data_IF_485105591871
#
_entry.id   IF_485105591871
#
_cell.length_a   1.000
_cell.length_b   1.000
_cell.length_c   1.000
_cell.angle_alpha   90.00
_cell.angle_beta   90.00
_cell.angle_gamma   90.00
#
_symmetry.space_group_name_H-M   'P 1'
#
loop_
_entity.id
_entity.type
_entity.pdbx_description
1 polymer ?
#
# COMPACT_ATOMS: atom_id res chain seq x y z
N UNK A 1 29.27 1.31 -6.39
CA UNK A 1 28.80 1.88 -5.57
C UNK A 1 27.94 3.03 -5.46
N UNK A 2 28.04 3.70 -6.04
CA UNK A 2 27.46 5.11 -5.87
C UNK A 2 25.95 4.68 -6.92
N UNK A 3 26.19 4.04 -7.74
CA UNK A 3 24.07 3.70 -8.73
C UNK A 3 23.46 2.63 -7.75
N UNK A 4 24.34 2.20 -6.82
CA UNK A 4 23.41 1.48 -5.90
C UNK A 4 23.08 2.32 -5.38
N UNK A 5 23.30 3.06 -3.96
CA UNK A 5 23.42 4.08 -3.07
C UNK A 5 21.71 4.96 -3.87
N UNK A 6 21.83 5.06 -5.32
CA UNK A 6 21.34 5.95 -5.65
C UNK A 6 19.58 5.32 -5.74
N UNK A 7 19.99 4.16 -6.15
CA UNK A 7 18.73 3.49 -6.42
C UNK A 7 17.95 3.14 -5.14
N UNK A 8 19.04 2.83 -3.64
CA UNK A 8 18.18 2.38 -2.88
C UNK A 8 17.67 3.83 -2.04
N UNK A 9 18.52 5.22 -2.60
CA UNK A 9 17.66 6.70 -1.77
C UNK A 9 15.99 6.75 -3.05
N UNK A 10 15.76 6.00 -3.91
CA UNK A 10 14.87 6.39 -4.76
C UNK A 10 13.56 5.42 -4.24
N UNK A 11 14.45 3.82 -3.69
CA UNK A 11 13.15 2.78 -3.65
C UNK A 11 12.73 3.31 -1.98
N UNK A 12 13.64 4.13 -1.35
CA UNK A 12 12.81 4.56 -0.13
C UNK A 12 12.05 5.49 0.12
N UNK A 13 11.98 6.47 -1.23
CA UNK A 13 11.20 7.03 -1.05
C UNK A 13 9.96 6.86 -1.68
N UNK A 14 9.93 6.02 -2.69
CA UNK A 14 8.78 4.47 -2.96
C UNK A 14 8.50 4.47 -1.89
N UNK A 15 8.88 3.95 -0.65
CA UNK A 15 8.00 2.95 0.04
C UNK A 15 7.77 3.87 1.14
N UNK A 16 8.37 5.07 1.70
CA UNK A 16 8.03 5.91 2.28
C UNK A 16 6.60 6.32 1.96
N UNK A 17 6.49 6.65 0.58
CA UNK A 17 5.18 7.02 -0.02
C UNK A 17 4.32 5.91 0.24
N UNK A 18 4.35 4.56 -0.07
CA UNK A 18 3.58 3.36 0.19
C UNK A 18 2.97 3.66 1.69
N UNK A 19 3.78 3.64 2.28
CA UNK A 19 3.25 3.39 3.84
C UNK A 19 2.64 4.77 4.82
N UNK A 20 2.82 6.29 4.01
CA UNK A 20 1.89 6.91 4.15
C UNK A 20 0.50 6.39 3.37
N UNK A 21 0.38 6.15 2.24
CA UNK A 21 -0.68 5.88 1.62
C UNK A 21 -1.10 4.74 2.61
N UNK A 22 -0.71 3.79 3.28
CA UNK A 22 -1.35 2.82 4.25
C UNK A 22 -1.82 3.39 5.49
N UNK A 23 -0.86 4.71 5.67
CA UNK A 23 -1.58 5.02 7.05
C UNK A 23 -3.07 5.95 6.54
N UNK A 24 -3.16 6.48 5.23
CA UNK A 24 -4.12 7.57 5.33
C UNK A 24 -5.02 6.14 4.70
N UNK A 25 -5.26 5.32 4.37
CA UNK A 25 -6.26 4.51 4.20
C UNK A 25 -6.36 3.22 5.56
N UNK A 26 -5.85 3.33 6.27
CA UNK A 26 -6.17 3.09 7.86
C UNK A 26 -6.94 4.11 8.50
N UNK A 27 -6.58 4.93 8.60
CA UNK A 27 -7.36 6.40 9.01
C UNK A 27 -8.83 6.27 8.39
N UNK A 28 -8.89 6.20 7.01
CA UNK A 28 -10.56 5.79 6.27
C UNK A 28 -11.17 4.48 6.76
N UNK A 29 -10.54 3.36 7.11
CA UNK A 29 -11.17 2.34 7.63
C UNK A 29 -11.27 2.69 8.98
N UNK A 30 -10.79 3.03 9.80
CA UNK A 30 -10.97 3.22 10.72
C UNK A 30 -12.49 4.24 11.21
N UNK A 31 -12.51 5.16 10.26
CA UNK A 31 -13.86 6.13 10.53
C UNK A 31 -15.05 5.44 9.97
N UNK A 32 -14.61 4.28 8.92
CA UNK A 32 -15.66 3.16 8.56
C UNK A 32 -16.05 2.27 9.61
N UNK A 33 -15.08 1.90 10.16
CA UNK A 33 -15.40 1.16 11.69
C UNK A 33 -16.47 1.28 12.53
N UNK A 34 -16.09 2.73 12.92
CA UNK A 34 -16.85 3.73 14.18
C UNK A 34 -18.17 3.92 13.24
N UNK A 35 -18.51 4.09 12.18
CA UNK A 35 -19.50 4.16 11.52
C UNK A 35 -20.42 2.70 11.50
N UNK A 36 -19.84 1.65 11.14
CA UNK A 36 -20.39 0.25 11.35
C UNK A 36 -20.66 0.06 12.70
N UNK A 37 -19.89 0.54 13.89
CA UNK A 37 -20.20 0.29 15.14
C UNK A 37 -21.54 1.14 15.94
N UNK A 38 -21.57 2.07 15.29
CA UNK A 38 -22.70 2.84 15.31
C UNK A 38 -23.91 2.31 14.84
N UNK A 39 -23.85 1.97 13.44
CA UNK A 39 -24.71 1.13 13.06
C UNK A 39 -25.47 -0.30 13.38
N UNK A 40 -24.57 -0.88 14.08
CA UNK A 40 -24.83 -2.24 14.54
C UNK A 40 -25.51 -2.01 16.21
N UNK A 41 -25.38 -0.98 16.31
CA UNK A 41 -25.99 -0.32 18.54
C UNK A 41 -27.28 -0.16 17.57
N UNK A 42 -27.48 0.71 16.59
CA UNK A 42 -28.89 0.89 16.24
C UNK A 42 -29.38 -0.32 15.53
N UNK A 43 -28.90 -1.18 15.38
CA UNK A 43 -29.53 -2.52 14.67
C UNK A 43 -30.21 -3.65 15.70
N UNK A 44 -29.16 -3.27 16.56
CA UNK A 44 -29.27 -4.00 18.11
C UNK A 44 -30.55 -3.60 18.80
N UNK A 45 -30.50 -2.56 19.08
CA UNK A 45 -31.62 -1.55 19.30
C UNK A 45 -33.23 -1.81 18.35
N UNK A 46 -33.42 -1.79 17.65
CA UNK A 46 -34.06 -1.78 16.18
C UNK A 46 -34.89 -3.63 16.92
N UNK A 47 -33.96 -4.28 16.81
CA UNK A 47 -34.08 -6.07 17.07
C UNK A 47 -34.94 -6.19 18.63
N UNK A 48 -33.90 -5.42 19.47
CA UNK A 48 -35.10 -5.46 21.08
C UNK A 48 -36.38 -4.74 20.75
N UNK A 49 -36.18 -3.83 20.16
CA UNK A 49 -38.07 -3.22 20.04
C UNK A 49 -38.34 -4.28 19.49
N UNK A 50 -38.16 -4.82 18.26
CA UNK A 50 -38.98 -5.63 17.50
C UNK A 50 -38.99 -7.02 18.24
N UNK A 51 -37.94 -7.73 19.15
CA UNK A 51 -38.53 -8.50 19.74
C UNK A 51 -40.04 -8.02 21.07
N UNK A 52 -39.87 -6.97 21.50
CA UNK A 52 -40.78 -6.66 22.35
C UNK A 52 -42.36 -6.62 22.16
N UNK A 53 -42.17 -6.04 20.71
CA UNK A 53 -43.15 -5.54 19.60
C UNK A 53 -44.00 -7.16 19.76
N UNK A 54 -43.42 -8.28 19.41
CA UNK A 54 -43.59 -9.88 19.15
C UNK A 54 -44.00 -10.37 20.42
N UNK A 55 -43.33 -9.83 21.32
CA UNK A 55 -44.03 -10.48 22.64
C UNK A 55 -45.28 -10.28 22.74
N UNK A 56 -45.89 -8.73 22.78
CA UNK A 56 -46.76 -8.25 22.92
C UNK A 56 -48.21 -8.52 22.26
N UNK A 57 -47.42 -9.16 20.79
CA UNK A 57 -48.37 -9.38 20.02
C UNK A 57 -48.74 -10.76 20.11
N UNK A 58 -47.90 -11.67 20.63
CA UNK A 58 -48.34 -13.27 21.02
C UNK A 58 -49.07 -12.56 22.23
N UNK A 59 -49.03 -12.22 23.37
CA UNK A 59 -49.55 -11.63 24.20
C UNK A 59 -51.16 -11.03 23.81
N UNK A 60 -51.40 -10.39 22.30
CA UNK A 60 -52.64 -10.40 22.39
C UNK A 60 -52.91 -11.04 21.31
N UNK A 61 -52.54 -11.89 20.94
CA UNK A 61 -52.89 -13.36 20.19
C UNK A 61 -53.68 -14.06 21.22
N UNK A 62 -52.77 -14.71 21.94
CA UNK A 62 -53.37 -15.40 23.10
C UNK A 62 -54.90 -15.24 23.70
N UNK A 63 -55.18 -13.41 24.08
CA UNK A 63 -56.15 -13.03 24.56
C UNK A 63 -57.27 -13.19 23.87
N UNK A 64 -56.91 -12.89 22.54
CA UNK A 64 -58.08 -12.72 21.07
C UNK A 64 -58.70 -14.74 20.93
N UNK A 65 -57.56 -15.45 20.87
CA UNK A 65 -57.54 -16.75 21.41
C UNK A 65 -58.81 -17.21 22.46
N UNK A 66 -58.38 -16.98 23.64
CA UNK A 66 -59.36 -17.04 24.67
C UNK A 66 -60.45 -16.75 24.61
N UNK A 67 -60.43 -15.40 23.80
CA UNK A 67 -61.85 -14.56 23.86
C UNK A 67 -63.11 -15.18 22.90
N UNK A 68 -62.62 -15.36 21.36
CA UNK A 68 -63.19 -16.37 20.36
C UNK A 68 -63.54 -17.70 20.86
N UNK A 69 -62.63 -18.53 21.83
CA UNK A 69 -62.93 -19.71 22.34
C UNK A 69 -64.36 -19.47 23.59
N UNK A 70 -64.03 -18.48 24.17
CA UNK A 70 -65.50 -18.14 25.13
C UNK A 70 -66.57 -17.78 24.35
N UNK A 71 -66.42 -16.89 22.83
CA UNK A 71 -67.57 -16.56 22.22
C UNK A 71 -68.13 -17.82 21.81
N UNK A 72 -67.29 -18.71 21.22
CA UNK A 72 -67.92 -20.17 20.57
C UNK A 72 -68.82 -20.90 21.80
N UNK A 73 -67.96 -20.94 23.19
CA UNK A 73 -68.88 -21.62 24.44
C UNK A 73 -70.11 -21.24 24.17
N UNK A 74 -70.07 -19.76 24.11
CA UNK A 74 -71.86 -18.91 24.33
C UNK A 74 -72.21 -19.11 23.39
N UNK A 75 -71.89 -19.33 21.84
CA UNK A 75 -73.32 -19.67 20.92
C UNK A 75 -73.46 -21.34 21.08
N UNK A 76 -72.58 -21.97 21.40
CA UNK A 76 -72.92 -23.37 21.46
C UNK A 76 -74.07 -22.95 22.64
N UNK A 77 -74.08 -22.79 23.76
CA UNK A 77 -75.25 -22.56 24.70
C UNK A 77 -76.57 -22.00 24.25
N UNK A 78 -76.13 -21.23 23.69
CA UNK A 78 -77.71 -20.69 22.95
C UNK A 78 -78.45 -21.39 21.88
N UNK A 79 -77.16 -22.16 21.19
CA UNK A 79 -77.93 -23.28 20.49
C UNK A 79 -78.70 -24.15 21.24
N UNK A 80 -77.98 -24.42 22.10
CA UNK A 80 -79.17 -25.68 23.54
C UNK A 80 -80.49 -24.98 23.79
N UNK A 81 -79.98 -23.70 23.88
CA UNK A 81 -81.80 -23.24 24.33
C UNK A 81 -82.65 -22.62 23.15
N UNK A 82 -82.00 -22.65 21.89
CA UNK A 82 -82.58 -22.38 20.80
C UNK A 82 -83.44 -24.14 20.58
N UNK A 83 -82.42 -25.33 20.92
CA UNK A 83 -83.47 -26.19 20.23
C UNK A 83 -84.26 -27.10 21.46
N UNK A 84 -84.18 -26.08 22.77
CA UNK A 84 -84.84 -26.40 24.00
C UNK A 84 -86.26 -25.76 23.27
N UNK A 85 -86.50 -24.12 22.89
CA UNK A 85 -87.47 -23.58 22.82
C UNK A 85 -88.19 -23.90 21.43
N UNK A 86 -87.40 -24.96 20.21
CA UNK A 86 -87.84 -25.62 19.25
C UNK A 86 -89.03 -26.38 19.71
N UNK A 87 -88.58 -27.58 20.64
CA UNK A 87 -88.95 -28.58 21.37
C UNK A 87 -90.37 -28.09 22.15
N UNK A 88 -90.03 -27.11 22.93
CA UNK A 88 -91.20 -26.35 23.73
C UNK A 88 -92.14 -26.15 22.67
N UNK A 89 -92.13 -25.82 21.82
CA UNK A 89 -92.79 -25.04 20.51
C UNK A 89 -93.23 -26.04 19.81
N UNK A 90 -92.85 -27.32 19.51
CA UNK A 90 -93.75 -28.17 18.99
C UNK A 90 -94.41 -29.34 19.59
N UNK A 91 -93.95 -29.05 20.99
CA UNK A 91 -95.05 -29.85 22.12
C UNK A 91 -96.34 -28.57 22.38
N UNK A 92 -95.93 -27.56 22.47
CA UNK A 92 -97.06 -26.58 22.35
C UNK A 92 -97.97 -26.76 21.41
N UNK A 93 -97.84 -26.68 20.09
CA UNK A 93 -98.10 -27.33 19.16
C UNK A 93 -99.74 -28.25 18.69
N UNK A 94 -98.71 -29.54 19.45
CA UNK A 94 -99.49 -31.06 19.81
C UNK A 94 -100.67 -30.95 20.71
N UNK A 95 -100.61 -29.61 22.02
CA UNK A 95 -100.95 -29.50 23.30
C UNK A 95 -102.84 -28.51 22.48
N UNK A 96 -102.12 -27.57 21.42
CA UNK A 96 -103.13 -26.53 20.92
C UNK A 96 -103.75 -27.31 20.03
N UNK A 97 -103.19 -28.56 18.74
CA UNK A 97 -104.09 -29.36 18.38
C UNK A 97 -105.11 -30.54 18.95
N UNK A 98 -104.15 -31.30 20.37
CA UNK A 98 -105.27 -31.68 21.17
C UNK A 98 -106.11 -30.68 21.25
N UNK A 99 -105.98 -29.58 21.96
CA UNK A 99 -107.59 -28.00 22.50
C UNK A 99 -108.12 -28.49 21.38
N UNK A 100 -107.70 -27.98 20.36
CA UNK A 100 -108.71 -27.96 18.93
C UNK A 100 -109.43 -28.78 18.52
N UNK A 101 -109.14 -30.13 18.69
CA UNK A 101 -109.71 -31.27 18.47
C UNK A 101 -111.09 -31.40 19.61
N UNK A 102 -110.75 -31.38 21.02
CA UNK A 102 -111.79 -31.65 22.01
C UNK A 102 -112.90 -30.15 22.10
N UNK A 103 -112.32 -28.38 21.78
CA UNK A 103 -113.20 -28.19 21.16
C UNK A 103 -113.90 -28.38 19.91
N UNK A 104 -113.83 -28.39 19.44
CA UNK A 104 -114.56 -29.42 18.14
C UNK A 104 -115.85 -30.40 18.47
N UNK A 105 -115.68 -31.10 19.43
CA UNK A 105 -116.03 -32.05 20.24
C UNK A 105 -116.80 -31.71 21.39
N UNK A 106 -117.19 -30.73 21.68
CA UNK A 106 -117.78 -29.94 22.56
C UNK A 106 -118.89 -28.85 21.91
N UNK A 107 -119.04 -29.56 20.80
CA UNK A 107 -119.66 -28.25 19.92
C UNK A 107 -120.02 -27.06 20.07
N UNK A 108 -121.38 -26.81 19.98
CA UNK A 108 -121.69 -24.93 19.95
C UNK A 108 -120.87 -24.47 21.28
N UNK A 109 -120.66 -25.53 22.22
CA UNK A 109 -120.15 -24.67 23.43
C UNK A 109 -118.70 -24.65 23.48
N UNK A 110 -117.95 -24.97 22.72
CA UNK A 110 -116.46 -25.51 22.18
C UNK A 110 -116.09 -24.22 21.94
N UNK A 111 -117.06 -23.22 20.78
CA UNK A 111 -116.80 -22.75 19.51
C UNK A 111 -115.58 -21.34 20.44
N UNK A 112 -115.43 -20.60 21.48
CA UNK A 112 -114.74 -19.72 22.05
C UNK A 112 -113.33 -20.36 22.30
N UNK A 113 -112.89 -21.99 23.06
CA UNK A 113 -111.98 -22.65 23.21
C UNK A 113 -111.46 -22.87 22.05
N UNK A 114 -112.09 -23.24 20.92
CA UNK A 114 -111.34 -23.60 19.40
C UNK A 114 -110.62 -22.48 19.01
N UNK A 115 -111.09 -21.18 18.75
CA UNK A 115 -110.42 -19.67 18.43
C UNK A 115 -109.27 -19.58 19.34
N UNK A 116 -108.92 -19.79 20.46
CA UNK A 116 -107.79 -19.71 21.39
C UNK A 116 -107.20 -20.62 21.15
N UNK A 117 -107.48 -22.25 20.81
CA UNK A 117 -106.23 -23.00 20.43
C UNK A 117 -105.99 -23.06 19.08
N UNK A 118 -106.60 -22.71 18.02
CA UNK A 118 -106.25 -22.15 17.07
C UNK A 118 -105.49 -20.86 17.11
N UNK A 119 -105.34 -19.75 18.00
CA UNK A 119 -104.55 -18.69 18.30
C UNK A 119 -103.27 -19.48 19.22
N UNK A 120 -103.00 -20.06 19.55
CA UNK A 120 -102.44 -20.87 20.40
C UNK A 120 -101.34 -21.86 19.40
N UNK A 121 -101.67 -22.43 18.41
CA UNK A 121 -101.62 -23.63 17.22
C UNK A 121 -100.60 -22.40 16.56
N UNK A 122 -100.89 -21.02 16.25
CA UNK A 122 -100.33 -20.22 15.14
C UNK A 122 -98.92 -19.81 15.92
N UNK A 123 -99.85 -19.10 17.61
CA UNK A 123 -98.24 -18.83 18.27
C UNK A 123 -96.98 -19.81 17.73
N UNK A 124 -97.13 -21.00 18.78
CA UNK A 124 -96.49 -22.15 18.78
C UNK A 124 -95.62 -22.53 16.97
N UNK A 125 -96.00 -22.69 16.51
CA UNK A 125 -96.36 -22.53 14.53
C UNK A 125 -95.19 -21.43 14.63
N UNK A 126 -95.43 -19.62 14.78
CA UNK A 126 -94.68 -18.92 15.04
C UNK A 126 -93.23 -18.79 15.21
N UNK A 127 -93.18 -19.47 16.79
CA UNK A 127 -92.28 -19.59 17.48
C UNK A 127 -91.38 -20.73 17.41
N UNK A 128 -92.10 -21.74 16.66
CA UNK A 128 -91.06 -23.11 15.59
C UNK A 128 -90.01 -22.73 14.58
N UNK A 129 -90.78 -21.62 13.89
CA UNK A 129 -90.07 -20.93 12.93
C UNK A 129 -89.31 -19.45 13.02
N UNK A 130 -89.30 -18.58 14.24
CA UNK A 130 -88.06 -17.54 14.43
C UNK A 130 -87.08 -19.05 15.19
N UNK A 131 -87.05 -20.13 16.12
CA UNK A 131 -86.61 -20.90 16.55
C UNK A 131 -85.57 -21.29 15.64
N UNK A 132 -86.13 -21.83 14.27
CA UNK A 132 -85.14 -22.62 13.30
C UNK A 132 -84.31 -21.31 12.44
N UNK A 133 -85.08 -20.12 12.30
CA UNK A 133 -83.71 -18.55 11.89
C UNK A 133 -82.77 -18.75 12.96
N UNK A 134 -83.38 -18.41 14.02
CA UNK A 134 -81.83 -18.29 15.27
C UNK A 134 -81.10 -19.77 15.31
N UNK A 135 -81.63 -20.87 14.62
CA UNK A 135 -80.51 -21.64 14.78
C UNK A 135 -79.83 -22.00 13.25
N UNK A 136 -80.27 -21.42 12.61
CA UNK A 136 -79.93 -20.73 11.28
C UNK A 136 -78.46 -20.02 11.81
N UNK A 137 -78.85 -18.68 12.32
CA UNK A 137 -78.11 -17.57 12.28
C UNK A 137 -77.00 -18.16 12.97
N UNK A 138 -77.52 -19.00 14.18
CA UNK A 138 -75.89 -19.43 14.80
C UNK A 138 -75.04 -20.32 14.46
N UNK A 139 -75.62 -21.00 14.01
CA UNK A 139 -74.79 -21.85 12.73
C UNK A 139 -73.75 -20.93 12.08
N UNK A 140 -74.54 -19.98 11.63
CA UNK A 140 -73.37 -18.82 10.60
C UNK A 140 -72.04 -18.41 11.48
N UNK A 141 -72.58 -17.85 12.74
CA UNK A 141 -71.81 -17.69 13.81
C UNK A 141 -70.86 -18.71 14.55
N UNK A 142 -71.22 -19.94 14.49
CA UNK A 142 -70.19 -20.83 14.68
C UNK A 142 -69.16 -21.19 13.24
N UNK A 143 -69.42 -20.72 12.33
CA UNK A 143 -68.82 -20.99 10.73
C UNK A 143 -67.87 -19.51 11.10
N UNK A 144 -68.22 -18.22 10.88
CA UNK A 144 -67.28 -16.96 11.42
C UNK A 144 -66.50 -17.48 12.25
N UNK A 145 -66.70 -17.60 13.65
CA UNK A 145 -65.75 -17.97 14.74
C UNK A 145 -65.02 -19.11 14.24
N UNK A 146 -65.30 -20.46 13.92
CA UNK A 146 -64.37 -21.07 13.51
C UNK A 146 -63.13 -20.45 12.39
N UNK A 147 -63.41 -19.75 11.44
CA UNK A 147 -62.34 -19.08 10.78
C UNK A 147 -61.93 -18.35 11.28
N UNK A 148 -62.19 -16.95 12.31
CA UNK A 148 -61.34 -16.41 13.07
C UNK A 148 -60.41 -17.15 14.27
N UNK A 149 -60.84 -17.80 14.50
CA UNK A 149 -59.97 -19.20 15.20
C UNK A 149 -59.15 -19.68 14.78
N UNK A 150 -59.11 -19.89 13.20
CA UNK A 150 -57.73 -20.47 12.63
C UNK A 150 -57.23 -19.25 11.91
N UNK A 151 -57.48 -17.85 12.16
CA UNK A 151 -56.58 -16.84 11.32
C UNK A 151 -56.09 -16.41 12.53
N UNK A 152 -56.10 -16.39 13.81
CA UNK A 152 -55.33 -15.91 15.02
C UNK A 152 -54.29 -17.20 15.07
N UNK A 153 -54.70 -18.19 15.42
CA UNK A 153 -53.61 -19.69 15.26
C UNK A 153 -52.81 -19.36 14.16
N UNK A 154 -52.65 -18.83 12.97
CA UNK A 154 -51.94 -18.36 11.86
C UNK A 154 -51.13 -17.25 12.11
N UNK A 155 -52.03 -16.17 12.47
CA UNK A 155 -51.17 -15.12 13.01
C UNK A 155 -50.05 -15.33 14.45
N UNK A 156 -50.73 -16.00 15.08
CA UNK A 156 -49.46 -16.63 16.21
C UNK A 156 -48.67 -16.84 15.76
N UNK A 157 -48.91 -17.98 15.02
CA UNK A 157 -47.61 -19.00 14.55
C UNK A 157 -46.50 -17.78 13.49
N UNK A 158 -47.16 -17.37 12.57
CA UNK A 158 -46.25 -16.04 11.69
C UNK A 158 -45.16 -15.08 12.85
N UNK A 159 -45.95 -14.83 13.90
CA UNK A 159 -45.51 -13.70 15.04
C UNK A 159 -44.32 -14.77 15.54
N UNK A 160 -44.37 -15.73 16.24
CA UNK A 160 -43.25 -16.92 16.47
C UNK A 160 -42.21 -17.24 15.66
N UNK A 161 -42.41 -16.81 13.94
CA UNK A 161 -41.63 -17.08 12.92
C UNK A 161 -40.36 -15.80 13.39
N UNK A 162 -41.81 -14.55 13.25
CA UNK A 162 -40.63 -12.90 13.32
C UNK A 162 -39.75 -13.11 14.51
N UNK A 163 -39.79 -13.82 15.54
CA UNK A 163 -39.29 -13.87 16.95
C UNK A 163 -37.99 -14.60 16.76
N UNK A 164 -38.30 -15.54 15.79
CA UNK A 164 -37.40 -16.60 15.18
C UNK A 164 -36.22 -15.72 14.38
N UNK A 165 -37.02 -15.14 13.51
CA UNK A 165 -35.96 -14.54 12.84
C UNK A 165 -35.19 -13.35 13.40
N UNK A 166 -35.13 -12.34 14.41
CA UNK A 166 -35.35 -11.27 14.80
C UNK A 166 -34.21 -11.90 16.19
N UNK A 167 -34.33 -13.24 16.70
CA UNK A 167 -32.88 -13.92 17.13
C UNK A 167 -32.26 -14.07 16.78
N UNK A 168 -32.22 -14.64 15.54
CA UNK A 168 -31.36 -15.23 14.18
C UNK A 168 -30.17 -13.82 14.00
N UNK A 169 -31.17 -12.60 13.46
CA UNK A 169 -30.90 -11.37 12.96
C UNK A 169 -29.55 -11.15 14.46
N UNK A 170 -30.33 -10.95 15.63
CA UNK A 170 -29.27 -10.71 16.74
C UNK A 170 -27.86 -11.70 16.96
N UNK A 171 -27.95 -12.98 16.73
CA UNK A 171 -26.58 -13.73 16.91
C UNK A 171 -25.95 -12.96 15.63
N UNK A 172 -26.30 -12.51 14.43
CA UNK A 172 -25.54 -12.40 13.50
C UNK A 172 -24.97 -10.51 13.39
N UNK A 173 -25.26 -9.82 14.57
CA UNK A 173 -25.59 -8.11 14.58
C UNK A 173 -24.35 -8.94 15.32
N UNK A 174 -24.23 -9.29 16.65
CA UNK A 174 -23.42 -9.45 17.60
C UNK A 174 -22.03 -10.19 16.66
N UNK A 175 -21.78 -11.20 15.89
CA UNK A 175 -20.68 -11.74 15.07
C UNK A 175 -20.21 -10.35 14.21
N UNK A 176 -20.88 -9.53 13.56
CA UNK A 176 -20.48 -8.05 13.45
C UNK A 176 -19.70 -7.16 13.88
N UNK A 177 -20.66 -6.85 15.58
CA UNK A 177 -19.64 -6.43 15.90
C UNK A 177 -18.20 -6.96 16.62
N UNK A 178 -17.99 -8.33 17.17
CA UNK A 178 -16.73 -8.82 17.23
C UNK A 178 -15.91 -9.11 15.87
N UNK A 179 -16.61 -8.84 14.49
CA UNK A 179 -15.55 -8.33 13.59
C UNK A 179 -15.12 -7.22 13.39
N UNK A 180 -15.99 -6.08 13.20
CA UNK A 180 -16.18 -4.76 13.37
C UNK A 180 -14.50 -4.49 14.21
N UNK A 181 -14.93 -4.86 16.13
CA UNK A 181 -13.49 -4.58 16.51
C UNK A 181 -12.70 -5.25 16.37
N UNK A 182 -12.36 -5.95 15.83
CA UNK A 182 -11.22 -6.93 15.14
C UNK A 182 -10.64 -5.88 14.13
N UNK A 183 -11.54 -5.60 13.30
CA UNK A 183 -10.80 -4.64 11.77
C UNK A 183 -10.28 -3.66 12.66
N UNK A 184 -10.77 -2.77 13.74
CA UNK A 184 -10.83 -1.75 14.58
C UNK A 184 -9.55 -1.49 15.37
N UNK A 185 -9.02 -3.11 15.74
CA UNK A 185 -7.86 -3.30 16.12
C UNK A 185 -6.71 -3.53 15.20
N UNK A 186 -6.86 -4.29 13.99
CA UNK A 186 -6.23 -4.17 12.66
C UNK A 186 -5.69 -2.56 12.38
N UNK A 187 -6.36 -2.38 12.26
CA UNK A 187 -6.05 -0.69 11.64
C UNK A 187 -5.02 0.20 12.64
N UNK A 188 -5.31 -0.17 13.80
CA UNK A 188 -4.49 0.29 14.77
C UNK A 188 -2.89 0.05 14.51
N UNK A 189 -3.00 -1.88 14.24
CA UNK A 189 -1.78 -2.18 14.45
C UNK A 189 -1.14 -1.58 12.80
N UNK A 190 -1.96 -1.87 11.97
CA UNK A 190 -1.50 -1.20 10.63
C UNK A 190 -1.12 0.45 10.63
N UNK A 191 -1.55 0.69 11.14
CA UNK A 191 -1.10 2.45 11.72
C UNK A 191 0.24 2.55 12.26
N UNK A 192 0.61 1.86 13.07
CA UNK A 192 1.39 1.79 14.02
C UNK A 192 2.91 0.97 13.09
N UNK A 193 2.51 0.10 12.31
CA UNK A 193 3.29 -0.64 11.45
C UNK A 193 3.82 0.42 10.49
N UNK A 194 2.97 0.95 9.74
CA UNK A 194 3.36 2.24 8.85
C UNK A 194 4.14 3.04 9.33
N UNK A 195 3.65 3.77 10.59
CA UNK A 195 4.74 4.42 10.85
C UNK A 195 6.36 4.11 11.14
N UNK A 196 6.05 2.59 12.16
CA UNK A 196 7.80 2.28 12.07
C UNK A 196 8.47 1.71 10.19
N UNK A 197 7.74 1.76 9.54
CA UNK A 197 8.34 1.26 8.09
C UNK A 197 8.76 2.88 7.92
N UNK A 198 8.10 4.01 7.93
CA UNK A 198 8.45 5.27 7.47
C UNK A 198 9.44 5.58 8.18
N UNK A 199 9.56 5.13 9.61
CA UNK A 199 11.04 5.86 10.74
C UNK A 199 12.42 4.73 9.99
N UNK A 200 12.10 3.41 9.55
CA UNK A 200 13.43 2.52 9.22
C UNK A 200 14.01 2.93 7.22
N UNK A 201 12.88 3.25 7.26
CA UNK A 201 13.30 3.81 5.73
C UNK A 201 13.97 5.13 5.51
N UNK A 202 13.59 6.18 6.02
CA UNK A 202 14.63 7.08 6.58
C UNK A 202 15.48 7.23 6.72
N UNK A 203 15.89 5.75 7.83
CA UNK A 203 17.45 5.49 8.51
C UNK A 203 18.34 5.26 6.98
N UNK A 204 16.91 4.08 6.23
CA UNK A 204 18.02 3.76 5.48
C UNK A 204 18.42 4.52 4.00
N UNK A 205 17.51 5.19 3.66
CA UNK A 205 17.86 6.34 2.97
C UNK A 205 19.22 7.47 3.17
N UNK A 206 19.50 7.52 4.67
CA UNK A 206 20.01 8.18 5.22
C UNK A 206 21.50 7.65 5.00
N UNK A 207 21.64 6.02 5.29
CA UNK A 207 22.83 5.33 5.15
C UNK A 207 22.94 5.44 3.85
N UNK A 208 21.98 5.57 3.12
CA UNK A 208 22.06 4.85 1.26
C UNK A 208 23.44 6.49 0.98
N UNK A 209 22.98 7.46 1.54
CA UNK A 209 23.51 8.85 1.27
C UNK A 209 24.41 8.72 2.07
N UNK A 210 25.29 8.28 3.18
CA UNK A 210 26.40 8.05 3.57
C UNK A 210 27.25 7.29 2.91
N UNK A 211 26.94 6.07 2.25
CA UNK A 211 27.30 5.15 1.67
C UNK A 211 27.45 6.04 0.06
N UNK A 212 27.26 6.94 -0.40
CA UNK A 212 27.44 8.00 -1.54
C UNK A 212 28.77 8.97 -1.26
N UNK A 213 28.79 9.53 -0.04
CA UNK A 213 29.79 10.46 0.42
C UNK A 213 31.02 9.31 0.49
N UNK A 214 31.17 8.06 1.17
CA UNK A 214 31.99 7.25 1.19
C UNK A 214 32.52 6.30 0.27
N UNK A 215 31.90 6.58 -1.05
CA UNK A 215 32.00 6.21 -2.31
C UNK A 215 32.77 7.26 -2.70
N UNK A 216 32.50 8.70 -2.68
CA UNK A 216 33.29 9.67 -3.23
C UNK A 216 34.75 9.81 -2.98
N UNK A 217 34.29 9.30 -1.59
CA UNK A 217 35.92 9.42 -1.09
C UNK A 217 36.69 8.40 -1.37
N UNK A 218 36.15 7.15 -1.26
CA UNK A 218 37.09 6.05 -2.02
C UNK A 218 37.61 6.26 -3.18
N UNK A 219 37.05 7.29 -4.09
CA UNK A 219 37.74 7.17 -6.12
C UNK A 219 38.65 8.46 -5.53
N UNK A 220 38.31 9.26 -4.18
CA UNK A 220 39.62 10.47 -4.32
C UNK A 220 41.00 9.83 -3.47
N UNK A 221 40.48 8.68 -2.93
CA UNK A 221 41.77 7.89 -2.28
C UNK A 221 42.40 7.67 -3.48
N UNK A 222 41.66 6.34 -4.44
CA UNK A 222 42.08 5.57 -5.77
C UNK A 222 43.01 6.49 -6.71
N UNK A 223 42.55 7.68 -6.76
CA UNK A 223 43.25 8.68 -7.60
C UNK A 223 44.73 9.03 -6.95
N UNK A 224 44.55 9.32 -5.40
CA UNK A 224 45.56 10.10 -4.61
C UNK A 224 46.43 8.53 -4.72
N UNK A 225 46.41 7.50 -4.45
CA UNK A 225 46.82 6.06 -4.55
C UNK A 225 47.93 6.03 -6.16
N UNK A 226 46.66 6.17 -6.83
CA UNK A 226 47.26 6.04 -8.43
C UNK A 226 48.34 7.11 -9.02
N UNK A 227 48.38 8.14 -8.60
CA UNK A 227 49.24 9.46 -8.49
C UNK A 227 50.44 8.91 -7.35
N UNK A 228 50.15 8.40 -7.06
CA UNK A 228 51.64 7.58 -5.88
C UNK A 228 52.70 6.72 -6.43
N UNK A 229 51.39 5.99 -7.28
CA UNK A 229 52.08 4.70 -7.75
C UNK A 229 53.06 5.01 -8.96
N UNK A 230 52.39 6.07 -9.79
CA UNK A 230 52.99 7.09 -10.73
C UNK A 230 53.88 7.21 -10.25
N UNK A 231 54.19 8.40 -9.43
CA UNK A 231 55.80 8.91 -9.09
C UNK A 231 56.53 7.77 -8.18
N UNK A 232 56.35 6.65 -7.46
CA UNK A 232 57.28 5.67 -7.45
C UNK A 232 57.53 5.20 -8.54
N UNK A 233 56.69 4.55 -9.45
CA UNK A 233 57.84 4.21 -10.67
C UNK A 233 58.43 5.21 -11.34
N UNK A 234 58.28 6.22 -11.41
CA UNK A 234 59.20 7.33 -12.20
C UNK A 234 60.79 7.36 -11.03
N UNK A 235 60.64 7.28 -9.81
CA UNK A 235 61.44 7.26 -8.82
C UNK A 235 62.39 5.94 -8.80
N UNK A 236 61.89 4.82 -9.08
CA UNK A 236 62.31 3.79 -9.50
C UNK A 236 62.91 3.98 -10.66
N UNK A 237 62.39 3.88 -11.94
CA UNK A 237 63.48 4.37 -13.14
C UNK A 237 64.46 4.64 -12.77
N UNK A 238 64.38 6.04 -12.19
CA UNK A 238 65.64 7.24 -12.40
C UNK A 238 66.72 6.61 -11.17
N UNK A 239 66.77 5.59 -9.89
CA UNK A 239 66.96 4.89 -9.14
C UNK A 239 68.15 3.38 -10.13
N UNK A 240 66.85 2.85 -10.39
CA UNK A 240 68.10 1.74 -11.69
C UNK A 240 68.96 2.25 -12.68
N UNK A 241 68.64 3.82 -13.30
CA UNK A 241 69.40 4.23 -14.16
C UNK A 241 70.56 4.88 -13.80
N UNK A 242 70.31 5.37 -12.10
CA UNK A 242 71.97 5.76 -11.92
C UNK A 242 72.55 4.59 -10.88
N UNK A 243 72.07 3.35 -10.26
CA UNK A 243 72.81 2.78 -9.57
C UNK A 243 73.56 1.62 -10.43
N UNK A 244 72.99 1.39 -11.62
CA UNK A 244 73.33 0.17 -12.81
C UNK A 244 74.47 1.10 -13.63
N UNK A 245 75.96 0.83 -13.07
CA UNK A 245 77.33 1.33 -14.03
C UNK A 245 77.10 1.22 -15.73
N UNK A 246 76.36 -0.41 -16.08
CA UNK A 246 75.87 -0.94 -17.48
C UNK A 246 74.83 -0.06 -18.02
N UNK A 247 74.21 0.44 -17.01
CA UNK A 247 73.10 1.51 -17.73
C UNK A 247 73.45 2.84 -18.17
N UNK A 248 74.31 3.08 -17.25
CA UNK A 248 74.73 4.59 -17.55
C UNK A 248 75.47 4.31 -18.69
N UNK A 249 75.31 4.73 -19.87
CA UNK A 249 76.23 4.96 -20.60
C UNK A 249 77.17 6.15 -21.18
N UNK A 250 76.98 7.43 -20.14
CA UNK A 250 77.21 8.70 -20.15
C UNK A 250 78.74 8.73 -19.75
N UNK A 251 79.42 9.36 -20.36
CA UNK A 251 81.41 9.24 -19.68
C UNK A 251 81.26 10.58 -19.45
N UNK A 252 80.58 11.57 -19.11
CA UNK A 252 80.90 12.81 -18.89
C UNK A 252 79.36 13.10 -17.95
N UNK A 253 79.87 13.99 -16.78
CA UNK A 253 78.17 14.54 -15.95
C UNK A 253 78.07 15.35 -16.73
N UNK A 254 76.44 15.51 -16.73
CA UNK A 254 75.31 16.59 -17.54
C UNK A 254 75.19 17.58 -16.27
N UNK A 255 75.24 18.63 -16.49
CA UNK A 255 74.68 20.03 -15.94
C UNK A 255 73.63 21.01 -16.73
N UNK A 256 72.53 21.12 -16.17
CA UNK A 256 71.41 21.83 -16.56
C UNK A 256 71.67 23.24 -16.78
N UNK A 257 72.17 23.43 -17.77
CA UNK A 257 72.43 24.96 -18.11
C UNK A 257 71.89 25.51 -19.43
N UNK A 258 71.03 26.56 -19.20
CA UNK A 258 70.32 27.36 -20.24
C UNK A 258 71.77 28.54 -20.77
N UNK A 259 72.32 28.14 -22.11
CA UNK A 259 73.67 29.11 -22.47
C UNK A 259 73.14 28.89 -23.96
N UNK A 260 73.29 30.50 -23.79
CA UNK A 260 72.55 30.93 -25.86
C UNK A 260 73.91 30.07 -26.61
N UNK A 261 73.34 29.60 -27.62
CA UNK A 261 74.19 28.35 -28.16
C UNK A 261 74.10 29.27 -30.07
N UNK A 262 74.81 29.07 -30.65
CA UNK A 262 74.73 30.04 -32.35
C UNK A 262 75.09 28.13 -33.12
N UNK A 263 74.45 27.60 -33.83
CA UNK A 263 74.84 26.05 -34.24
C UNK A 263 75.14 26.67 -35.73
N UNK A 264 76.12 26.18 -36.44
CA UNK A 264 75.98 26.19 -37.93
C UNK A 264 76.01 24.95 -38.33
N UNK A 265 75.12 24.70 -39.65
CA UNK A 265 74.94 23.42 -40.05
C UNK A 265 74.69 23.93 -41.91
N UNK A 266 75.50 23.44 -42.74
CA UNK A 266 75.00 23.67 -44.14
C UNK A 266 75.14 24.70 -44.82
N UNK A 267 76.37 25.86 -43.99
CA UNK A 267 76.05 26.93 -44.33
C UNK A 267 74.99 28.06 -43.96
N UNK A 268 74.08 27.42 -42.90
CA UNK A 268 73.19 28.00 -41.99
C UNK A 268 73.33 28.44 -40.97
N UNK A 269 72.91 29.58 -40.18
CA UNK A 269 72.86 29.90 -39.23
C UNK A 269 72.02 29.86 -37.72
N UNK A 270 71.96 29.12 -37.02
CA UNK A 270 70.59 29.12 -36.23
C UNK A 270 70.93 29.75 -34.51
N UNK A 271 70.23 29.98 -33.85
CA UNK A 271 70.82 30.28 -32.39
C UNK A 271 69.57 29.50 -31.90
N UNK A 272 69.93 29.46 -30.65
CA UNK A 272 68.92 28.45 -29.59
C UNK A 272 69.73 28.61 -28.09
N UNK A 273 69.44 28.06 -27.09
CA UNK A 273 70.15 27.05 -25.90
C UNK A 273 69.90 26.08 -25.77
N UNK A 274 71.02 25.65 -24.69
CA UNK A 274 71.27 24.55 -23.89
C UNK A 274 70.19 24.06 -23.25
N UNK A 275 69.45 23.30 -23.09
CA UNK A 275 68.82 22.81 -22.26
C UNK A 275 69.32 21.94 -21.26
N UNK A 276 70.38 20.86 -21.15
CA UNK A 276 71.35 20.33 -20.43
C UNK A 276 72.55 20.38 -21.52
N UNK A 277 73.70 20.24 -20.69
CA UNK A 277 75.29 20.51 -21.57
C UNK A 277 76.10 19.71 -20.78
N UNK A 278 77.03 18.59 -21.48
CA UNK A 278 78.07 18.06 -20.58
C UNK A 278 79.51 18.40 -21.71
N UNK A 279 80.63 17.28 -21.35
CA UNK A 279 81.51 17.57 -22.18
C UNK A 279 82.03 16.58 -23.68
N UNK A 280 80.45 15.35 -23.53
CA UNK A 280 80.61 14.84 -24.52
C UNK A 280 78.97 15.57 -25.81
N UNK A 281 78.71 16.13 -25.12
CA UNK A 281 77.33 17.03 -25.96
C UNK A 281 76.27 17.43 -25.28
N UNK A 282 75.53 18.31 -25.99
CA UNK A 282 74.47 18.90 -25.47
C UNK A 282 73.11 18.67 -26.07
N UNK A 283 71.85 19.05 -25.53
CA UNK A 283 70.46 19.12 -25.54
C UNK A 283 70.41 20.60 -25.72
N UNK A 284 69.83 21.22 -26.87
CA UNK A 284 69.49 22.27 -27.50
C UNK A 284 67.96 22.63 -27.84
N UNK A 285 67.25 23.94 -27.80
CA UNK A 285 66.04 24.20 -28.16
C UNK A 285 67.00 25.42 -29.37
N UNK A 286 66.76 24.92 -30.63
CA UNK A 286 66.98 26.08 -31.79
C UNK A 286 65.70 26.50 -32.03
N UNK A 287 65.63 27.71 -33.06
CA UNK A 287 65.08 28.56 -33.72
C UNK A 287 64.20 27.75 -34.73
N UNK A 288 65.34 26.88 -35.52
CA UNK A 288 64.55 25.96 -36.72
C UNK A 288 64.98 24.94 -36.71
N UNK A 289 64.40 23.88 -36.77
CA UNK A 289 64.68 22.25 -36.63
C UNK A 289 65.56 22.23 -37.64
N UNK A 290 66.58 20.52 -36.87
CA UNK A 290 67.40 20.67 -37.72
C UNK A 290 67.50 18.64 -38.36
N UNK A 291 67.68 18.40 -38.74
CA UNK A 291 67.72 17.01 -39.21
C UNK A 291 68.83 16.40 -38.96
N UNK A 292 68.09 14.58 -38.25
CA UNK A 292 69.08 13.92 -37.39
C UNK A 292 70.20 13.59 -38.38
N UNK A 293 71.54 13.49 -37.86
CA UNK A 293 72.76 12.88 -38.56
C UNK A 293 73.21 14.16 -39.41
N UNK A 294 72.89 15.02 -39.32
CA UNK A 294 73.23 16.48 -39.65
C UNK A 294 74.60 16.98 -38.49
N UNK A 295 75.73 16.89 -39.78
CA UNK A 295 77.31 17.59 -38.92
C UNK A 295 77.50 19.41 -39.02
N UNK A 296 78.02 19.53 -38.12
CA UNK A 296 78.43 21.07 -37.98
C UNK A 296 79.27 21.64 -37.06
N UNK A 297 78.90 22.48 -36.60
CA UNK A 297 79.83 23.34 -35.85
C UNK A 297 78.63 24.25 -34.65
N UNK A 298 78.57 24.13 -33.35
CA UNK A 298 77.92 24.79 -31.51
C UNK A 298 79.30 25.91 -31.21
N UNK A 299 79.11 26.88 -31.44
CA UNK A 299 79.72 27.99 -30.23
C UNK A 299 78.76 28.11 -29.44
N UNK A 300 79.40 28.01 -28.24
CA UNK A 300 78.97 27.89 -27.08
C UNK A 300 79.01 29.24 -26.25
N UNK A 301 78.18 30.24 -25.94
CA UNK A 301 77.99 31.60 -25.12
C UNK A 301 78.94 31.00 -23.62
N UNK A 302 80.16 31.56 -23.17
CA UNK A 302 80.41 31.35 -21.83
C UNK A 302 82.06 31.31 -22.21
N UNK A 303 82.50 30.28 -22.42
CA UNK A 303 83.33 29.27 -22.93
C UNK A 303 84.24 30.31 -24.13
N UNK A 304 83.36 30.47 -25.27
CA UNK A 304 83.13 31.31 -26.31
C UNK A 304 83.91 30.49 -27.05
N UNK A 305 83.59 28.74 -27.32
CA UNK A 305 84.34 27.69 -27.67
C UNK A 305 83.27 27.37 -28.71
N UNK A 306 83.98 27.11 -29.51
CA UNK A 306 83.28 26.17 -31.31
C UNK A 306 83.94 24.56 -31.23
N UNK A 307 82.73 23.95 -31.24
CA UNK A 307 82.65 22.29 -31.13
C UNK A 307 82.24 21.67 -32.42
N UNK A 308 82.80 20.90 -33.20
CA UNK A 308 81.97 20.12 -34.45
C UNK A 308 81.09 18.93 -33.33
N UNK A 309 80.28 19.12 -34.27
CA UNK A 309 78.84 17.81 -33.24
C UNK A 309 77.83 17.18 -35.12
N UNK A 310 77.80 16.19 -34.54
CA UNK A 310 76.65 15.34 -35.18
C UNK A 310 75.29 15.69 -34.42
N UNK A 311 74.47 15.40 -34.68
CA UNK A 311 73.22 15.35 -34.45
C UNK A 311 72.90 13.75 -34.03
N UNK A 312 72.65 13.21 -32.97
CA UNK A 312 72.25 12.16 -32.37
C UNK A 312 70.48 12.20 -32.77
N UNK A 313 70.17 12.74 -32.40
CA UNK A 313 68.45 12.87 -32.45
C UNK A 313 68.17 14.38 -32.44
N UNK A 314 66.77 14.48 -33.27
CA UNK A 314 66.23 15.81 -33.08
C UNK A 314 64.67 15.83 -33.33
N UNK A 315 64.20 16.33 -32.20
CA UNK A 315 62.26 16.32 -32.18
C UNK A 315 62.07 17.75 -32.54
N UNK A 316 61.34 18.03 -33.44
CA UNK A 316 60.90 19.32 -33.70
C UNK A 316 62.25 20.42 -33.96
N UNK A 317 62.11 21.92 -32.52
CA UNK A 317 63.45 22.50 -32.34
C UNK A 317 64.12 21.88 -31.02
N UNK A 318 64.09 20.56 -30.56
CA UNK A 318 64.98 20.30 -30.01
C UNK A 318 65.77 19.00 -30.23
N UNK A 319 67.32 19.63 -30.02
CA UNK A 319 67.94 18.32 -30.87
C UNK A 319 68.75 18.03 -29.69
N UNK A 320 69.94 16.78 -29.48
CA UNK A 320 70.64 16.47 -29.23
C UNK A 320 72.39 16.35 -29.90
N UNK A 321 73.07 17.37 -29.58
CA UNK A 321 74.16 17.40 -30.48
C UNK A 321 75.50 16.85 -29.82
N UNK A 322 76.30 15.83 -30.40
CA UNK A 322 76.80 14.72 -30.03
C UNK A 322 78.34 15.17 -30.45
N UNK A 323 79.06 16.17 -29.28
CA UNK A 323 80.42 16.62 -29.58
C UNK A 323 81.40 15.45 -29.91
N UNK A 324 82.05 15.63 -31.10
CA UNK A 324 83.43 14.92 -31.89
C UNK A 324 84.44 15.54 -30.80
N UNK A 325 85.08 14.35 -30.95
CA UNK A 325 86.61 14.23 -30.25
C UNK A 325 87.47 15.16 -30.69
N UNK A 326 88.05 16.32 -29.76
CA UNK A 326 88.92 17.43 -29.77
C UNK A 326 89.32 18.10 -29.04
N UNK A 327 90.49 18.50 -29.46
CA UNK A 327 91.43 19.18 -27.99
C UNK A 327 90.34 20.45 -27.74
N UNK A 328 89.28 20.80 -28.51
CA UNK A 328 89.02 22.47 -27.74
C UNK A 328 88.00 21.62 -27.14
N UNK A 329 87.16 20.59 -26.82
CA UNK A 329 86.29 20.03 -25.97
C UNK A 329 87.29 19.52 -24.94
N UNK A 330 88.49 18.95 -25.09
CA UNK A 330 89.24 18.53 -23.58
C UNK A 330 90.10 19.45 -22.69
N UNK A 331 90.44 20.74 -23.78
CA UNK A 331 91.17 21.15 -23.25
C UNK A 331 90.33 22.58 -22.81
N UNK A 332 89.23 23.34 -23.12
CA UNK A 332 88.64 24.72 -23.22
C UNK A 332 87.11 24.06 -22.35
N UNK A 333 86.35 23.00 -22.88
CA UNK A 333 84.74 23.30 -22.52
C UNK A 333 84.78 22.37 -21.02
N UNK A 334 85.33 20.95 -20.97
CA UNK A 334 85.45 20.80 -19.48
C UNK A 334 85.65 20.91 -18.56
N UNK A 335 87.37 21.50 -18.79
CA UNK A 335 87.64 22.15 -17.46
C UNK A 335 86.48 23.63 -17.40
N UNK A 336 85.86 24.19 -18.23
CA UNK A 336 85.07 25.74 -17.85
C UNK A 336 83.56 24.95 -17.17
N UNK A 337 83.03 23.77 -17.97
CA UNK A 337 82.32 23.30 -17.17
C UNK A 337 82.45 22.76 -15.25
N UNK A 338 83.14 21.97 -15.00
CA UNK A 338 83.87 21.89 -13.94
C UNK A 338 84.06 23.21 -13.19
N UNK A 339 84.38 24.21 -13.29
CA UNK A 339 84.63 25.40 -12.98
C UNK A 339 83.44 25.90 -12.45
N UNK A 340 82.43 26.28 -13.43
CA UNK A 340 81.12 26.69 -13.71
C UNK A 340 80.61 26.09 -12.44
N UNK A 341 80.46 24.66 -12.70
CA UNK A 341 79.02 23.87 -12.22
C UNK A 341 79.58 22.66 -11.48
N UNK A 342 80.81 23.01 -11.24
CA UNK A 342 81.36 21.75 -10.11
C UNK A 342 81.57 20.81 -10.54
N UNK A 343 82.63 19.75 -9.90
CA UNK A 343 83.33 18.39 -10.67
C UNK A 343 81.68 17.06 -10.81
N UNK A 344 80.58 17.03 -10.33
CA UNK A 344 79.35 16.40 -10.04
C UNK A 344 78.19 17.32 -10.27
N UNK A 345 78.02 16.77 -11.77
CA UNK A 345 76.92 17.65 -12.41
C UNK A 345 76.06 15.61 -12.25
N UNK A 346 74.49 16.24 -12.58
CA UNK A 346 73.78 15.20 -12.25
C UNK A 346 74.10 13.63 -13.41
#
# INVERSE_FOLDING_TARGET
>A
MAGSSERVSENSESVAAAAHEALANAETVSGASEELAASIREITRQIEEATSLTAEANQAGEIAENTVTSLKDSVDRIGEVAELIGDIAAQTNLLALNATIEAARAGDAGKGFAVVAQEVKNLANQTAKSTEEITRQLGEIQNVTGSVVATVQQMTSRIRRVDEVASNVAVNVRQQDDATQEIARNVVQTAEASNEVTEKIGHVASEAQDNLTRAADMNKIAEEVDASIAELRKSLVRIVRTATPEVNRRKDPRYDAQLAVTVKVGGKSMRGQTIDISAGGTKVSLSEPIAEGAKGEVTIEGPNTTIPFEVEHALDTIANLDFAPSKIREEQLKPWLEKRFGKAGR
#
